data_IF_464399037093
#
_entry.id   IF_464399037093
#
_cell.length_a   1.000
_cell.length_b   1.000
_cell.length_c   1.000
_cell.angle_alpha   90.00
_cell.angle_beta   90.00
_cell.angle_gamma   90.00
#
_symmetry.space_group_name_H-M   'P 1'
#
loop_
_entity.id
_entity.type
_entity.pdbx_description
1 polymer ?
#
# COMPACT_ATOMS: atom_id res chain seq x y z
N UNK A 1 20.60 4.47 -3.91
CA UNK A 1 19.66 5.01 -5.18
C UNK A 1 18.81 6.26 -5.15
N UNK A 2 18.86 6.90 -6.25
CA UNK A 2 18.29 8.21 -6.02
C UNK A 2 16.70 7.54 -6.42
N UNK A 3 16.03 7.68 -5.84
CA UNK A 3 14.32 7.38 -6.07
C UNK A 3 14.00 9.05 -6.68
N UNK A 4 13.61 8.26 -8.09
CA UNK A 4 12.98 9.91 -8.41
C UNK A 4 11.51 10.19 -8.14
N UNK A 5 11.29 11.39 -7.43
CA UNK A 5 10.32 11.53 -7.85
C UNK A 5 9.34 11.67 -8.76
N UNK A 6 9.42 11.49 -10.27
CA UNK A 6 8.77 11.26 -11.12
C UNK A 6 7.95 10.15 -11.23
N UNK A 7 8.88 9.34 -10.90
CA UNK A 7 7.86 8.18 -10.90
C UNK A 7 6.40 7.82 -10.22
N UNK A 8 6.30 8.70 -9.59
CA UNK A 8 4.81 8.76 -8.80
C UNK A 8 4.21 9.47 -9.64
N UNK A 9 2.72 8.81 -9.79
CA UNK A 9 2.04 9.52 -10.76
C UNK A 9 1.38 11.15 -10.20
N UNK A 10 1.16 11.50 -11.29
CA UNK A 10 0.93 12.97 -11.01
C UNK A 10 2.17 14.12 -10.58
N UNK A 11 3.33 13.36 -10.39
CA UNK A 11 4.39 14.28 -10.34
C UNK A 11 4.61 14.65 -11.36
N UNK A 12 4.49 15.87 -11.92
CA UNK A 12 5.08 16.66 -12.69
C UNK A 12 6.75 16.93 -12.56
N UNK A 13 6.99 17.61 -14.08
CA UNK A 13 8.75 18.34 -13.17
C UNK A 13 8.80 19.00 -12.52
N UNK A 14 7.61 19.88 -13.33
CA UNK A 14 7.65 21.86 -12.01
C UNK A 14 7.19 21.46 -10.81
N UNK A 15 6.48 19.88 -10.20
CA UNK A 15 5.89 19.54 -8.73
C UNK A 15 7.27 19.03 -8.07
N UNK A 16 7.95 18.60 -8.84
CA UNK A 16 9.56 17.86 -8.45
C UNK A 16 10.54 18.60 -8.17
N UNK A 17 10.84 20.14 -8.89
CA UNK A 17 11.73 20.97 -8.46
C UNK A 17 10.66 21.88 -7.28
N UNK A 18 9.10 21.81 -7.26
CA UNK A 18 8.88 22.58 -5.95
C UNK A 18 9.08 21.64 -4.69
N UNK A 19 9.17 20.19 -5.03
CA UNK A 19 9.36 19.45 -3.73
C UNK A 19 10.60 19.47 -3.46
N UNK A 20 11.97 19.33 -4.33
CA UNK A 20 13.21 19.49 -3.97
C UNK A 20 13.52 20.71 -3.50
N UNK A 21 12.96 21.99 -3.65
CA UNK A 21 13.07 23.03 -3.32
C UNK A 21 12.53 23.48 -1.30
N UNK A 22 11.78 22.59 -0.91
CA UNK A 22 10.93 22.08 0.24
C UNK A 22 12.08 21.16 0.76
N UNK A 23 12.71 20.75 0.34
CA UNK A 23 13.31 19.85 0.65
C UNK A 23 13.01 18.13 0.85
N UNK A 24 12.40 17.83 0.46
CA UNK A 24 11.67 16.64 -0.29
C UNK A 24 12.26 16.19 -1.30
N UNK A 25 13.15 14.85 -0.92
CA UNK A 25 14.07 14.38 -2.41
C UNK A 25 13.72 13.13 -2.26
N UNK A 26 13.53 12.03 -1.10
CA UNK A 26 13.05 10.51 -1.55
C UNK A 26 11.78 10.28 -1.35
N UNK A 27 11.33 9.40 -2.06
CA UNK A 27 9.75 9.36 -2.14
C UNK A 27 9.33 9.27 -0.77
N UNK A 28 10.46 8.20 -0.13
CA UNK A 28 10.02 7.97 1.62
C UNK A 28 9.87 9.26 1.94
N UNK A 29 10.22 10.16 1.78
CA UNK A 29 10.16 11.34 2.72
C UNK A 29 8.70 11.80 2.13
N UNK A 30 7.86 12.09 0.91
CA UNK A 30 7.21 12.51 0.54
C UNK A 30 6.08 11.54 0.71
N UNK A 31 6.23 10.41 1.26
CA UNK A 31 5.08 9.14 1.62
C UNK A 31 5.14 9.65 3.25
N UNK A 32 5.98 10.00 3.74
CA UNK A 32 6.05 10.59 5.48
C UNK A 32 5.59 11.98 5.60
N UNK A 33 5.75 12.92 4.98
CA UNK A 33 5.54 14.30 4.49
C UNK A 33 4.04 14.28 4.93
N UNK A 34 3.82 15.48 5.86
CA UNK A 34 2.44 15.70 6.15
C UNK A 34 1.76 16.78 5.33
N UNK A 35 0.38 16.61 5.59
CA UNK A 35 -0.74 17.50 4.22
C UNK A 35 -0.06 19.03 4.45
N UNK A 36 0.23 19.58 5.46
CA UNK A 36 0.32 20.95 6.00
C UNK A 36 1.87 21.29 5.68
N UNK A 37 2.59 20.14 5.27
CA UNK A 37 3.95 21.07 4.62
C UNK A 37 3.99 21.33 3.07
N UNK A 38 3.00 19.74 2.49
CA UNK A 38 2.62 20.53 0.97
C UNK A 38 1.95 21.39 0.95
N UNK A 39 1.03 21.95 1.54
CA UNK A 39 0.35 23.60 0.87
C UNK A 39 1.06 24.12 1.89
N UNK A 40 2.16 24.47 2.53
CA UNK A 40 3.41 25.45 2.48
C UNK A 40 3.81 25.71 0.54
N UNK A 41 3.38 24.46 -0.20
CA UNK A 41 4.42 24.98 -1.29
C UNK A 41 3.30 25.32 -2.15
N UNK A 42 3.93 26.23 -3.17
CA UNK A 42 3.03 26.87 -4.31
C UNK A 42 2.25 26.26 -5.17
N UNK A 43 0.81 26.08 -4.96
CA UNK A 43 0.37 25.44 -6.06
C UNK A 43 -0.27 24.03 -5.84
N UNK A 44 0.59 23.56 -4.43
CA UNK A 44 -0.16 22.43 -3.87
C UNK A 44 -1.58 22.65 -3.27
N UNK A 45 -2.51 22.00 -3.30
CA UNK A 45 -3.67 21.90 -2.69
C UNK A 45 -3.85 20.24 -1.89
N UNK A 46 -4.93 20.42 -0.68
CA UNK A 46 -5.50 19.38 0.41
C UNK A 46 -5.76 17.96 -1.18
N UNK A 47 -6.55 17.98 -1.99
CA UNK A 47 -6.83 16.99 -2.62
C UNK A 47 -5.20 16.22 -3.41
N UNK A 48 -4.37 17.53 -4.00
CA UNK A 48 -3.30 16.72 -4.54
C UNK A 48 -2.00 16.40 -3.66
N UNK A 49 -2.20 17.13 -2.56
CA UNK A 49 -1.28 16.65 -1.47
C UNK A 49 -1.88 15.33 -0.69
N UNK A 50 -2.72 15.02 -0.53
CA UNK A 50 -3.38 13.72 -0.48
C UNK A 50 -2.81 12.64 -1.43
N UNK A 51 -3.36 13.19 -2.79
CA UNK A 51 -2.98 11.74 -3.89
C UNK A 51 -1.44 11.83 -3.84
N UNK A 52 -0.95 13.00 -4.06
CA UNK A 52 0.75 12.33 -3.86
C UNK A 52 1.30 11.62 -2.51
N UNK A 53 0.75 11.96 -1.37
CA UNK A 53 1.39 10.49 -0.57
C UNK A 53 0.24 9.61 -0.53
N UNK A 54 -0.52 9.41 -1.31
CA UNK A 54 -1.45 7.97 -1.32
C UNK A 54 -0.31 7.25 -2.38
N UNK A 55 -0.19 7.85 -3.39
CA UNK A 55 0.68 7.43 -4.97
C UNK A 55 2.25 6.78 -4.31
N UNK A 56 2.79 7.87 -3.38
CA UNK A 56 3.93 7.57 -3.01
C UNK A 56 4.28 6.44 -1.94
N UNK A 57 3.04 6.28 -0.98
CA UNK A 57 2.99 5.21 -0.38
C UNK A 57 2.79 3.71 -1.07
N UNK A 58 1.63 4.00 -1.91
CA UNK A 58 1.78 2.79 -2.33
C UNK A 58 2.91 2.59 -4.46
N UNK A 59 3.74 3.58 -4.01
CA UNK A 59 4.69 3.06 -4.52
C UNK A 59 6.05 2.06 -4.28
N UNK A 60 5.84 2.92 -2.64
CA UNK A 60 6.98 2.29 -1.79
C UNK A 60 6.71 0.51 -1.55
N UNK A 61 5.01 0.30 -1.30
CA UNK A 61 4.37 -0.62 -0.62
C UNK A 61 4.68 -1.94 -1.80
N UNK A 62 4.84 -1.23 -3.18
CA UNK A 62 4.82 -2.16 -4.23
C UNK A 62 6.63 -3.11 -4.06
N UNK A 63 7.54 -2.21 -3.49
CA UNK A 63 8.27 -2.82 -3.08
C UNK A 63 8.73 -3.91 -2.33
N UNK A 64 7.91 -3.42 -1.16
CA UNK A 64 7.84 -4.55 -0.08
C UNK A 64 6.61 -5.46 -0.35
N UNK A 65 6.73 -6.56 -0.62
CA UNK A 65 6.34 -7.85 -0.51
C UNK A 65 4.57 -8.05 -0.06
N UNK A 66 3.36 -8.37 -0.87
CA UNK A 66 2.45 -8.47 -0.13
C UNK A 66 2.41 -8.79 1.57
N UNK A 67 2.51 -8.37 1.88
CA UNK A 67 2.07 -8.62 3.51
C UNK A 67 0.90 -9.02 3.63
N UNK A 68 0.98 -11.15 3.59
CA UNK A 68 0.19 -11.65 3.45
C UNK A 68 -1.15 -11.29 4.64
N UNK A 69 -2.73 -11.21 4.32
CA UNK A 69 -3.50 -11.29 4.99
C UNK A 69 -3.41 -11.54 6.70
N UNK A 70 -3.57 -10.96 7.84
CA UNK A 70 -3.04 -10.77 8.91
C UNK A 70 -4.34 -11.83 9.35
N UNK A 71 -4.08 -13.12 9.59
CA UNK A 71 -4.35 -14.11 10.51
C UNK A 71 -6.13 -13.69 10.51
N UNK A 72 -7.17 -13.89 9.83
CA UNK A 72 -8.59 -13.85 9.60
C UNK A 72 -8.51 -15.79 10.74
N UNK A 73 -8.22 -15.76 11.63
CA UNK A 73 -9.02 -17.46 11.93
C UNK A 73 -10.31 -17.35 11.30
N UNK A 74 -10.00 -18.04 10.17
CA UNK A 74 -11.51 -19.05 10.10
C UNK A 74 -12.05 -19.89 11.15
N UNK A 75 -12.42 -19.09 12.38
CA UNK A 75 -13.00 -20.58 12.71
C UNK A 75 -13.36 -21.67 12.41
N UNK A 76 -12.71 -22.93 12.14
CA UNK A 76 -13.75 -23.77 11.92
C UNK A 76 -15.10 -24.08 12.58
N UNK A 77 -16.13 -23.60 12.56
CA UNK A 77 -17.12 -23.80 13.02
C UNK A 77 -18.27 -24.94 12.19
N UNK A 78 -17.77 -25.09 11.31
CA UNK A 78 -18.69 -26.61 10.41
C UNK A 78 -17.58 -27.51 10.15
N UNK A 79 -16.72 -28.14 11.49
CA UNK A 79 -16.88 -29.57 10.78
C UNK A 79 -18.24 -30.15 11.02
N UNK A 80 -18.99 -30.15 10.31
CA UNK A 80 -20.05 -31.32 9.64
C UNK A 80 -19.83 -32.63 10.24
N UNK A 81 -19.67 -33.29 11.64
CA UNK A 81 -19.83 -34.93 11.65
C UNK A 81 -20.71 -35.24 10.65
N UNK A 82 -20.32 -35.88 9.12
CA UNK A 82 -20.92 -37.22 8.73
C UNK A 82 -20.26 -38.03 8.78
N UNK A 83 -20.31 -39.06 9.73
CA UNK A 83 -20.54 -40.08 9.82
C UNK A 83 -21.23 -40.77 8.46
N UNK A 84 -20.19 -41.25 7.45
CA UNK A 84 -20.50 -41.96 6.33
C UNK A 84 -19.10 -42.69 6.49
N UNK A 85 -19.13 -43.93 7.58
CA UNK A 85 -18.18 -45.85 8.02
C UNK A 85 -18.29 -45.95 6.46
N UNK A 86 -17.41 -46.37 5.57
CA UNK A 86 -17.42 -47.05 4.56
C UNK A 86 -17.59 -48.76 4.71
N UNK A 87 -18.38 -48.84 3.61
CA UNK A 87 -17.85 -50.59 3.24
C UNK A 87 -17.31 -51.17 3.92
N UNK A 88 -17.43 -52.48 4.31
CA UNK A 88 -16.36 -53.52 3.78
C UNK A 88 -16.93 -54.62 4.50
N UNK A 89 -17.28 -55.90 3.84
CA UNK A 89 -17.28 -57.44 3.87
C UNK A 89 -18.25 -57.94 4.84
N UNK A 90 -19.36 -58.71 4.51
CA UNK A 90 -19.50 -59.93 4.68
C UNK A 90 -19.72 -60.43 3.91
N UNK A 91 -18.18 -61.05 3.38
CA UNK A 91 -17.82 -62.46 3.08
C UNK A 91 -18.39 -63.92 4.16
N UNK A 92 -19.27 -64.41 3.18
CA UNK A 92 -20.14 -65.64 3.75
C UNK A 92 -20.59 -66.50 3.13
#
# INVERSE_FOLDING_TARGET
>A
MSENLILVRDVDQERKKKLNKAGIQPIEQLANAKIEELLLIEGFDVRLSEKLIANAIKFLEIEEEPKLPKNGKITSKYSMKTTNKRDTEQNF
#
